data_IF_967188264816
#
_entry.id   IF_967188264816
#
_cell.length_a   1.000
_cell.length_b   1.000
_cell.length_c   1.000
_cell.angle_alpha   90.00
_cell.angle_beta   90.00
_cell.angle_gamma   90.00
#
_symmetry.space_group_name_H-M   'P 1'
#
loop_
_entity.id
_entity.type
_entity.pdbx_description
1 polymer ?
#
# COMPACT_ATOMS: atom_id res chain seq x y z
N UNK A 1 1.94 -21.98 0.44
CA UNK A 1 3.47 -21.71 0.50
C UNK A 1 4.02 -22.26 -0.64
N UNK A 2 5.07 -21.20 -0.97
CA UNK A 2 5.49 -21.15 -1.87
C UNK A 2 6.90 -20.83 -2.30
N UNK A 3 8.29 -21.39 -2.45
CA UNK A 3 9.74 -21.12 -2.76
C UNK A 3 9.60 -20.05 -3.07
N UNK A 4 10.56 -19.19 -2.75
CA UNK A 4 10.78 -17.63 -2.49
C UNK A 4 10.04 -16.63 -2.84
N UNK A 5 8.48 -16.99 -2.25
CA UNK A 5 7.55 -15.83 -2.28
C UNK A 5 7.11 -15.81 -0.09
N UNK A 6 6.58 -14.81 -0.41
CA UNK A 6 6.65 -14.23 0.92
C UNK A 6 5.61 -15.23 2.22
N UNK A 7 5.35 -15.89 2.82
CA UNK A 7 4.20 -16.91 3.19
C UNK A 7 3.04 -15.94 3.48
N UNK A 8 2.88 -14.56 3.61
CA UNK A 8 1.55 -13.90 4.17
C UNK A 8 0.77 -13.25 2.76
N UNK A 9 1.59 -13.50 1.88
CA UNK A 9 1.29 -13.79 -0.16
C UNK A 9 0.44 -14.75 0.00
N UNK A 10 -0.84 -15.03 0.52
CA UNK A 10 -1.92 -16.05 0.16
C UNK A 10 -2.25 -16.00 -1.50
N UNK A 11 -3.16 -17.28 -1.76
CA UNK A 11 -2.99 -17.11 -3.15
C UNK A 11 -4.01 -15.76 -3.90
N UNK A 12 -4.98 -15.57 -2.81
CA UNK A 12 -6.13 -14.46 -3.13
C UNK A 12 -5.34 -13.55 -3.47
N UNK A 13 -4.53 -12.75 -2.71
CA UNK A 13 -3.36 -11.89 -2.67
C UNK A 13 -1.99 -11.62 -3.85
N UNK A 14 -1.75 -12.98 -4.00
CA UNK A 14 -0.70 -13.35 -5.19
C UNK A 14 -1.40 -13.19 -6.53
N UNK A 15 -3.28 -13.64 -6.52
CA UNK A 15 -3.59 -13.68 -8.06
C UNK A 15 -3.88 -11.71 -8.29
N UNK A 16 -4.20 -11.28 -7.27
CA UNK A 16 -4.72 -10.04 -7.25
C UNK A 16 -3.84 -9.48 -7.66
N UNK A 17 -2.02 -9.23 -7.66
CA UNK A 17 -1.15 -8.61 -7.73
C UNK A 17 -0.60 -9.32 -9.37
N UNK A 18 -1.01 -10.35 -9.72
CA UNK A 18 -0.62 -10.65 -11.05
C UNK A 18 -1.49 -10.35 -12.05
N UNK A 19 -2.80 -10.23 -11.59
CA UNK A 19 -3.66 -9.44 -12.59
C UNK A 19 -3.84 -8.08 -12.72
N UNK A 20 -3.32 -7.27 -11.77
CA UNK A 20 -3.09 -6.09 -12.40
C UNK A 20 -2.57 -5.37 -13.32
N UNK A 21 -2.67 -4.45 -13.65
CA UNK A 21 -2.30 -3.79 -15.16
C UNK A 21 -1.37 -2.65 -14.57
N UNK A 22 -0.07 -2.31 -15.22
CA UNK A 22 0.61 -1.08 -14.79
C UNK A 22 -0.07 0.17 -15.04
N UNK A 23 -0.22 1.12 -14.09
CA UNK A 23 -1.10 2.18 -13.53
C UNK A 23 -1.88 1.79 -12.42
N UNK A 24 -2.10 0.52 -12.25
CA UNK A 24 -3.01 -0.13 -11.25
C UNK A 24 -2.94 0.87 -9.37
N UNK A 25 -3.46 1.01 -8.74
CA UNK A 25 -3.57 1.61 -7.40
C UNK A 25 -3.75 0.30 -6.56
N UNK A 26 -2.87 -0.35 -5.37
CA UNK A 26 -3.38 -1.11 -4.81
C UNK A 26 -3.58 -0.73 -3.24
N UNK A 27 -4.22 -0.48 -2.58
CA UNK A 27 -4.47 0.25 -1.31
C UNK A 27 -4.18 -0.41 -0.05
N UNK A 28 -3.41 0.05 0.71
CA UNK A 28 -2.83 -0.77 1.89
C UNK A 28 -3.15 0.13 3.27
N UNK A 29 -3.84 -0.74 3.82
CA UNK A 29 -4.77 0.14 5.28
C UNK A 29 -4.81 -0.30 6.65
N UNK A 30 -4.70 -0.03 7.40
CA UNK A 30 -4.63 -0.11 8.66
C UNK A 30 -6.40 -0.51 9.19
N UNK A 31 -6.46 -0.71 10.61
CA UNK A 31 -7.83 -1.34 11.22
C UNK A 31 -8.64 -0.58 11.10
N UNK A 32 -8.48 0.99 11.08
CA UNK A 32 -9.83 1.62 11.54
C UNK A 32 -10.09 2.21 9.86
N UNK A 33 -9.41 2.28 8.82
CA UNK A 33 -9.80 2.86 7.94
C UNK A 33 -11.41 1.54 7.49
N UNK A 34 -12.24 2.20 6.36
CA UNK A 34 -13.48 1.76 5.95
C UNK A 34 -13.40 0.82 4.85
N UNK A 35 -12.53 -0.11 5.06
CA UNK A 35 -12.03 -0.83 3.99
C UNK A 35 -13.17 -1.57 2.64
N UNK A 36 -14.41 -1.92 3.37
CA UNK A 36 -15.41 -2.75 2.66
C UNK A 36 -16.37 -1.19 2.35
N UNK A 37 -16.21 -0.26 2.09
CA UNK A 37 -17.27 0.69 2.46
C UNK A 37 -17.09 0.84 0.57
N UNK A 38 -15.84 0.73 -0.05
CA UNK A 38 -15.15 1.30 -1.21
C UNK A 38 -15.86 0.43 -2.58
N UNK A 39 -16.40 -0.98 -2.44
CA UNK A 39 -16.99 -2.41 -2.87
C UNK A 39 -15.65 -3.14 -3.94
N UNK A 40 -14.54 -2.24 -3.87
CA UNK A 40 -13.57 -3.41 -4.38
C UNK A 40 -13.23 -4.17 -3.09
N UNK A 41 -12.44 -5.29 -3.77
CA UNK A 41 -11.97 -6.75 -3.29
C UNK A 41 -11.68 -6.37 -2.20
N UNK A 42 -11.41 -6.68 -0.85
CA UNK A 42 -10.72 -6.50 0.09
C UNK A 42 -9.79 -8.07 0.56
N UNK A 43 -8.08 -7.96 0.76
CA UNK A 43 -7.67 -8.80 1.03
C UNK A 43 -7.44 -8.65 2.64
N UNK A 44 -7.78 -9.35 3.68
CA UNK A 44 -7.33 -8.91 5.25
C UNK A 44 -6.24 -9.84 5.32
N UNK A 45 -5.23 -9.49 5.74
CA UNK A 45 -3.99 -10.21 6.48
C UNK A 45 -4.04 -10.25 7.83
N UNK A 46 -4.67 -9.72 8.56
CA UNK A 46 -5.10 -10.17 9.69
C UNK A 46 -4.15 -9.44 10.80
N UNK A 47 -4.01 -9.73 12.25
CA UNK A 47 -3.23 -8.99 12.71
C UNK A 47 -1.22 -9.01 12.47
N UNK A 48 -1.38 -7.80 11.78
CA UNK A 48 0.22 -7.84 11.02
C UNK A 48 0.27 -6.44 11.22
N UNK A 49 1.48 -5.39 11.19
CA UNK A 49 1.74 -4.22 10.53
C UNK A 49 1.62 -4.32 9.15
N UNK A 50 1.28 -2.93 8.79
CA UNK A 50 1.59 -2.32 7.25
C UNK A 50 2.79 -2.80 6.91
N UNK A 51 3.86 -2.10 7.67
CA UNK A 51 5.27 -2.33 7.13
C UNK A 51 5.53 -3.63 6.82
N UNK A 52 4.57 -4.75 7.52
CA UNK A 52 5.25 -5.99 7.80
C UNK A 52 4.19 -6.68 6.13
N UNK A 53 3.40 -6.26 5.62
CA UNK A 53 2.58 -6.38 4.88
C UNK A 53 3.40 -5.85 3.15
N UNK A 54 3.79 -4.30 3.83
CA UNK A 54 4.56 -3.55 3.10
C UNK A 54 5.73 -4.44 1.88
N UNK A 55 6.41 -5.05 3.27
CA UNK A 55 7.71 -5.59 2.69
C UNK A 55 6.96 -6.94 1.68
N UNK A 56 6.52 -7.64 2.35
CA UNK A 56 5.62 -8.93 1.41
C UNK A 56 5.06 -8.48 -0.03
N UNK A 57 4.53 -7.71 -0.39
CA UNK A 57 3.77 -6.83 -1.41
C UNK A 57 4.71 -6.29 -2.12
N UNK A 58 5.61 -5.61 -1.79
CA UNK A 58 6.72 -4.81 -2.68
C UNK A 58 7.67 -5.61 -2.89
N UNK A 59 7.87 -6.65 -2.41
CA UNK A 59 9.10 -8.01 -2.51
C UNK A 59 8.66 -8.76 -3.86
N UNK A 60 7.13 -8.69 -4.86
CA UNK A 60 7.29 -9.07 -5.99
C UNK A 60 6.03 -8.40 -6.90
N UNK A 61 6.26 -6.66 -6.12
CA UNK A 61 5.49 -5.79 -6.65
C UNK A 61 6.22 -4.49 -7.48
N UNK A 62 6.27 -4.57 -8.58
CA UNK A 62 6.76 -3.62 -9.42
C UNK A 62 6.31 -2.13 -9.00
N UNK A 63 7.58 -1.25 -8.50
CA UNK A 63 6.65 -0.09 -8.49
C UNK A 63 6.82 1.19 -9.37
N UNK A 64 5.84 1.81 -10.15
CA UNK A 64 5.71 3.01 -10.99
C UNK A 64 6.98 3.48 -10.91
N UNK A 65 7.50 3.51 -12.14
CA UNK A 65 9.18 4.50 -12.49
C UNK A 65 8.71 5.37 -13.00
N UNK A 66 7.57 5.52 -14.01
CA UNK A 66 6.82 6.30 -14.90
C UNK A 66 6.40 7.83 -14.48
N UNK A 67 6.03 7.52 -12.73
CA UNK A 67 5.19 8.69 -12.06
C UNK A 67 6.28 9.30 -10.74
N UNK A 68 6.42 10.25 -10.39
CA UNK A 68 7.12 11.01 -9.57
C UNK A 68 7.07 10.31 -8.16
N UNK A 69 5.77 10.13 -7.76
CA UNK A 69 5.79 9.32 -6.29
C UNK A 69 4.69 8.21 -6.62
N UNK A 70 5.11 7.06 -7.16
CA UNK A 70 4.31 5.77 -7.07
C UNK A 70 4.06 5.05 -5.68
N UNK A 71 4.58 5.70 -4.47
CA UNK A 71 3.70 5.75 -3.26
C UNK A 71 2.79 6.68 -2.38
N UNK A 72 1.89 6.42 -1.96
CA UNK A 72 1.05 7.70 -1.63
C UNK A 72 0.86 7.21 -0.46
N UNK A 73 0.48 8.04 1.02
CA UNK A 73 0.25 8.12 2.81
C UNK A 73 -1.09 9.21 2.73
N UNK A 74 -1.76 8.94 3.36
CA UNK A 74 -2.89 9.55 3.90
C UNK A 74 -2.51 10.95 4.76
N UNK A 75 -2.40 11.79 4.68
CA UNK A 75 -2.59 13.42 5.80
C UNK A 75 -2.38 12.84 7.24
N UNK A 76 -2.46 13.54 8.11
CA UNK A 76 -2.39 13.13 9.57
C UNK A 76 -3.06 14.35 9.84
N UNK A 77 -4.21 14.25 10.16
CA UNK A 77 -5.12 15.81 10.52
C UNK A 77 -5.06 16.97 10.17
N UNK A 78 -4.81 17.10 8.64
CA UNK A 78 -4.99 17.87 7.64
C UNK A 78 -3.64 18.99 7.79
N UNK A 79 -2.59 17.70 8.36
CA UNK A 79 -0.97 18.56 8.25
C UNK A 79 -0.11 17.90 7.41
N UNK A 80 0.50 17.77 6.67
CA UNK A 80 1.47 17.04 5.43
C UNK A 80 2.29 16.94 6.02
N UNK A 81 2.86 18.02 6.94
CA UNK A 81 4.23 17.71 7.23
C UNK A 81 4.17 16.97 8.14
N UNK A 82 3.20 16.56 9.10
CA UNK A 82 3.22 15.19 9.89
C UNK A 82 3.90 13.85 9.36
N UNK A 83 4.59 13.43 9.87
CA UNK A 83 5.36 12.28 9.53
C UNK A 83 5.20 10.93 10.57
N UNK A 84 4.87 10.19 10.78
CA UNK A 84 4.62 9.08 11.62
C UNK A 84 5.70 7.67 11.48
N UNK A 85 6.07 6.97 12.66
CA UNK A 85 6.87 6.02 12.68
C UNK A 85 6.80 5.10 11.29
N UNK A 86 5.23 4.94 11.54
CA UNK A 86 5.14 3.55 10.44
C UNK A 86 4.90 4.38 8.68
N UNK A 87 5.43 5.51 8.56
CA UNK A 87 4.80 5.96 7.38
C UNK A 87 6.94 5.92 6.80
N UNK A 88 7.88 6.17 7.71
CA UNK A 88 9.00 5.99 7.42
C UNK A 88 9.18 5.22 7.38
N UNK A 89 8.72 3.94 8.53
CA UNK A 89 8.69 2.29 8.00
C UNK A 89 8.59 1.92 6.50
N UNK A 90 7.65 2.29 6.06
CA UNK A 90 7.00 1.71 4.91
C UNK A 90 7.81 2.84 4.03
N UNK A 91 8.30 4.12 4.01
CA UNK A 91 8.82 4.52 3.17
C UNK A 91 10.55 3.90 2.73
N UNK A 92 11.02 3.09 4.43
CA UNK A 92 12.36 2.26 4.43
C UNK A 92 12.49 1.34 3.54
N UNK A 93 11.28 0.48 3.17
CA UNK A 93 10.69 -0.85 2.46
C UNK A 93 10.78 -0.51 0.89
N UNK A 94 9.74 0.87 0.46
CA UNK A 94 9.63 0.56 -0.79
C UNK A 94 11.01 1.28 -1.06
N UNK A 95 11.76 1.97 -0.56
CA UNK A 95 13.20 2.71 -0.68
C UNK A 95 14.32 1.39 -1.27
N UNK A 96 14.28 0.45 -0.59
CA UNK A 96 14.67 -0.72 -0.49
C UNK A 96 14.83 -1.44 -2.42
N UNK A 97 14.12 -1.19 -2.89
CA UNK A 97 13.96 -1.88 -4.42
C UNK A 97 13.47 -0.61 -4.83
N UNK A 98 14.13 0.62 -5.01
CA UNK A 98 13.61 1.85 -5.76
C UNK A 98 15.18 2.33 -6.41
N UNK A 99 15.26 2.26 -7.00
CA UNK A 99 16.38 3.11 -7.68
C UNK A 99 16.90 4.78 -7.85
N UNK A 100 15.78 5.06 -7.43
CA UNK A 100 15.67 6.44 -7.42
C UNK A 100 15.00 6.95 -5.81
N UNK A 101 15.47 8.34 -5.53
CA UNK A 101 14.68 8.54 -3.76
C UNK A 101 13.26 9.02 -4.12
N UNK A 102 12.57 8.17 -3.38
CA UNK A 102 11.17 8.18 -3.17
C UNK A 102 10.75 8.98 -1.67
N UNK A 103 9.87 9.86 -2.65
CA UNK A 103 9.49 10.43 -1.71
C UNK A 103 7.77 10.19 -1.06
N UNK A 104 6.60 10.20 -0.65
CA UNK A 104 5.67 10.29 -0.42
C UNK A 104 4.94 10.93 -1.58
N UNK A 105 3.70 10.60 -1.88
CA UNK A 105 2.70 11.68 -2.20
C UNK A 105 1.45 11.69 -1.34
N UNK A 106 1.67 13.17 -0.67
CA UNK A 106 0.74 13.32 0.79
C UNK A 106 -0.76 13.43 0.23
N UNK A 107 -1.61 12.80 0.95
CA UNK A 107 -2.68 12.82 -0.10
C UNK A 107 -3.81 13.23 1.23
N UNK A 108 -4.54 14.39 1.17
CA UNK A 108 -5.72 14.78 1.87
C UNK A 108 -6.81 13.22 2.08
N UNK A 109 -7.20 13.22 4.02
CA UNK A 109 -7.57 12.40 3.98
C UNK A 109 -9.27 11.68 2.77
N UNK A 110 -9.85 12.55 2.47
CA UNK A 110 -11.21 12.22 1.51
C UNK A 110 -10.48 12.23 0.40
N UNK A 111 -9.47 12.41 -0.38
CA UNK A 111 -8.73 11.84 -1.67
C UNK A 111 -8.26 10.69 -1.61
N UNK A 112 -7.34 10.72 -0.65
CA UNK A 112 -6.98 9.03 -0.01
C UNK A 112 -8.74 8.26 -0.28
N UNK A 113 -9.61 8.48 0.02
CA UNK A 113 -10.78 7.71 0.14
C UNK A 113 -10.89 7.56 -1.29
N UNK A 114 -11.20 8.65 -1.90
CA UNK A 114 -11.71 8.48 -3.40
C UNK A 114 -10.71 7.88 -3.91
N UNK A 115 -9.11 7.57 -3.99
CA UNK A 115 -8.62 6.25 -4.60
C UNK A 115 -8.36 5.61 -4.10
N UNK A 116 -8.68 4.98 -3.10
CA UNK A 116 -8.97 3.68 -2.28
C UNK A 116 -10.62 2.81 -3.35
N UNK A 117 -11.20 3.93 -2.89
CA UNK A 117 -12.39 2.75 -4.41
C UNK A 117 -12.48 3.36 -5.46
N UNK A 118 -11.15 3.87 -6.15
CA UNK A 118 -11.15 3.72 -7.78
C UNK A 118 -9.45 2.74 -7.56
N UNK A 119 -9.49 2.22 -6.79
CA UNK A 119 -8.18 1.47 -6.85
C UNK A 119 -8.29 -0.47 -7.31
N UNK A 120 -7.64 -0.97 -7.66
CA UNK A 120 -8.12 -2.60 -8.32
C UNK A 120 -8.27 -3.10 -6.90
N UNK A 121 -7.97 -2.90 -5.80
CA UNK A 121 -8.11 -3.92 -4.60
C UNK A 121 -7.71 -3.08 -3.06
N UNK A 122 -8.09 -3.67 -2.05
CA UNK A 122 -7.72 -2.94 -0.45
C UNK A 122 -6.88 -4.16 0.16
N UNK A 123 -6.15 -4.10 0.54
CA UNK A 123 -5.42 -4.88 1.78
C UNK A 123 -5.63 -4.43 2.90
N UNK A 124 -6.39 -5.41 3.94
CA UNK A 124 -6.57 -4.89 5.18
C UNK A 124 -5.80 -5.32 6.57
N UNK A 125 -4.99 -4.85 7.01
CA UNK A 125 -4.24 -5.30 8.11
C UNK A 125 -5.05 -4.79 9.11
N UNK A 126 -4.49 -5.97 10.75
CA UNK A 126 -5.41 -5.06 11.63
C UNK A 126 -4.16 -3.99 12.59
N UNK A 127 -3.40 -3.57 11.73
CA UNK A 127 -1.98 -2.33 12.26
C UNK A 127 -2.82 -1.47 13.04
N UNK A 128 -2.30 -1.33 14.47
CA UNK A 128 -3.07 -0.60 15.41
C UNK A 128 -2.91 1.17 15.29
N UNK A 129 -1.66 1.68 14.58
CA UNK A 129 -1.63 2.58 14.33
C UNK A 129 -2.38 3.63 13.78
N UNK A 130 -3.17 4.52 13.92
CA UNK A 130 -3.63 5.67 13.18
C UNK A 130 -2.89 6.35 12.03
N UNK A 131 -3.31 6.57 10.50
CA UNK A 131 -3.06 6.92 9.42
C UNK A 131 -1.72 6.04 9.21
N UNK A 132 -2.03 4.89 9.24
CA UNK A 132 -0.97 3.55 8.14
C UNK A 132 -1.85 3.19 7.53
N UNK A 133 -1.73 4.40 6.23
CA UNK A 133 -2.76 4.14 5.04
C UNK A 133 -2.03 4.31 3.99
N UNK A 134 -1.98 3.37 2.92
CA UNK A 134 -0.50 3.50 1.80
C UNK A 134 -1.64 3.04 0.29
N UNK A 135 -0.95 3.92 -0.82
CA UNK A 135 -1.41 3.38 -1.85
C UNK A 135 0.53 3.42 -2.66
N UNK A 136 0.08 1.77 -3.42
CA UNK A 136 1.09 1.78 -4.15
C UNK A 136 0.57 1.51 -5.88
N UNK A 137 1.09 2.14 -6.74
CA UNK A 137 1.20 2.05 -8.07
C UNK A 137 2.20 1.06 -8.42
N UNK A 138 1.63 0.16 -9.87
CA UNK A 138 2.22 -0.68 -10.28
C UNK A 138 2.95 -0.30 -11.11
N UNK A 139 4.30 -0.94 -11.24
CA UNK A 139 5.19 -0.38 -12.69
C UNK A 139 5.01 -1.54 -13.62
N UNK A 140 6.05 -1.20 -14.35
CA UNK A 140 6.99 -2.32 -15.52
C UNK A 140 8.11 -3.07 -14.85
N UNK A 141 8.32 -4.60 -15.64
CA UNK A 141 9.15 -5.44 -15.33
C UNK A 141 10.32 -5.34 -16.76
#
# INVERSE_FOLDING_TARGET
MLKGIDPILNGELLKILDEMGHGDDIVLVDRNFPAHSGGNPVVNLGDISTTRAAQAVLSVFPLDTFVEQPVGRMEVRDDASIVLDSHDEVLAVAQADFESHLEFEVVPRFDFYARARAAYAVILTLDPRPYSCFSFKKGVI
#
